data_IF_807255489864
#
_entry.id   IF_807255489864
#
_cell.length_a   1.000
_cell.length_b   1.000
_cell.length_c   1.000
_cell.angle_alpha   90.00
_cell.angle_beta   90.00
_cell.angle_gamma   90.00
#
_symmetry.space_group_name_H-M   'P 1'
#
loop_
_entity.id
_entity.type
_entity.pdbx_description
1 polymer ?
#
# COMPACT_ATOMS: atom_id res chain seq x y z
N UNK A 1 -15.19 19.01 -12.33
CA UNK A 1 -13.55 18.69 -12.77
C UNK A 1 -13.39 17.39 -12.82
N UNK A 2 -13.48 16.53 -14.23
CA UNK A 2 -12.92 15.14 -14.04
C UNK A 2 -11.69 15.11 -13.34
N UNK A 3 -11.20 14.97 -12.26
CA UNK A 3 -9.66 14.27 -11.25
C UNK A 3 -9.97 13.08 -12.75
N UNK A 4 -8.56 13.02 -12.88
CA UNK A 4 -7.83 11.76 -13.54
C UNK A 4 -8.02 10.38 -13.05
N UNK A 5 -8.19 9.10 -13.47
CA UNK A 5 -8.25 8.32 -12.49
C UNK A 5 -6.84 7.93 -11.77
N UNK A 6 -6.92 8.10 -11.01
CA UNK A 6 -5.31 7.28 -10.20
C UNK A 6 -5.78 7.07 -8.92
N UNK A 7 -5.18 5.76 -8.09
CA UNK A 7 -5.28 6.03 -6.94
C UNK A 7 -4.42 6.26 -5.96
N UNK A 8 -2.88 7.32 -6.84
CA UNK A 8 -1.55 8.15 -6.06
C UNK A 8 -2.14 9.58 -5.78
N UNK A 9 -2.41 9.58 -4.63
CA UNK A 9 -2.20 10.98 -4.36
C UNK A 9 -1.16 11.99 -4.64
N UNK A 10 -0.19 11.94 -4.77
CA UNK A 10 0.36 12.55 -5.44
C UNK A 10 0.68 12.99 -6.81
N UNK A 11 0.35 12.15 -7.27
CA UNK A 11 -0.52 12.27 -8.71
C UNK A 11 -1.61 13.37 -9.18
N UNK A 12 -2.75 13.59 -8.52
CA UNK A 12 -3.53 14.18 -7.56
C UNK A 12 -3.50 15.56 -7.54
N UNK A 13 -2.05 15.55 -6.04
CA UNK A 13 -1.76 16.74 -5.80
C UNK A 13 -0.55 17.66 -6.95
N UNK A 14 -0.06 16.71 -7.90
CA UNK A 14 0.45 17.51 -8.66
C UNK A 14 0.42 17.96 -9.89
N UNK A 15 -1.52 17.76 -10.37
CA UNK A 15 -2.21 18.57 -11.08
C UNK A 15 -3.01 19.07 -10.45
N UNK A 16 -3.49 19.37 -9.62
CA UNK A 16 -4.03 20.50 -8.75
C UNK A 16 -2.82 21.58 -8.53
N UNK A 17 -1.68 21.16 -8.52
CA UNK A 17 -0.88 21.92 -8.02
C UNK A 17 -0.27 23.22 -9.11
N UNK A 18 -0.15 22.77 -10.71
CA UNK A 18 -0.22 22.89 -11.80
C UNK A 18 -1.23 24.22 -11.91
N UNK A 19 -2.24 24.25 -11.50
CA UNK A 19 -3.42 25.04 -10.98
C UNK A 19 -3.07 26.12 -10.17
N UNK A 20 -1.72 26.00 -9.49
CA UNK A 20 -1.16 27.24 -8.61
C UNK A 20 -2.27 27.40 -6.92
N UNK A 21 -3.43 26.10 -6.82
CA UNK A 21 -3.94 26.55 -5.77
C UNK A 21 -4.00 25.17 -4.19
N UNK A 22 -2.97 24.27 -4.52
CA UNK A 22 -3.05 23.40 -3.68
C UNK A 22 -2.29 23.57 -2.21
N UNK A 23 -1.15 24.39 -2.46
CA UNK A 23 -0.09 23.80 -1.34
C UNK A 23 -0.26 25.84 -0.71
N UNK A 24 -1.97 26.21 -0.42
CA UNK A 24 -1.02 27.25 0.77
C UNK A 24 -1.43 27.33 2.07
N UNK A 25 -1.15 28.21 2.73
CA UNK A 25 -1.42 28.00 4.64
C UNK A 25 -2.42 27.34 4.84
N UNK A 26 -3.71 27.90 4.42
CA UNK A 26 -5.39 28.05 4.63
C UNK A 26 -5.66 26.77 3.93
N UNK A 27 -4.76 25.79 2.80
CA UNK A 27 -5.31 24.97 1.80
C UNK A 27 -5.64 23.50 2.56
N UNK A 28 -4.86 23.47 4.02
CA UNK A 28 -5.05 22.38 4.67
C UNK A 28 -4.66 21.03 4.20
N UNK A 29 -3.55 21.36 3.21
CA UNK A 29 -2.95 20.46 2.82
C UNK A 29 -1.77 20.63 2.76
N UNK A 30 -0.42 19.53 3.14
CA UNK A 30 0.98 19.76 3.63
C UNK A 30 1.42 19.12 2.71
N UNK A 31 2.95 19.31 1.66
CA UNK A 31 3.21 18.51 1.11
C UNK A 31 5.06 18.23 2.18
N UNK A 32 5.93 17.53 2.40
CA UNK A 32 6.77 17.19 2.71
C UNK A 32 7.87 16.55 1.80
N UNK A 33 8.82 16.44 1.17
CA UNK A 33 9.54 15.56 0.57
C UNK A 33 11.20 15.75 1.68
N UNK A 34 11.75 14.20 1.46
CA UNK A 34 12.81 13.82 1.59
C UNK A 34 13.44 12.60 1.12
N UNK A 35 14.88 12.67 1.51
CA UNK A 35 15.17 11.16 1.08
C UNK A 35 15.73 10.34 1.84
N UNK A 36 15.19 8.83 1.78
CA UNK A 36 15.19 7.91 2.72
C UNK A 36 15.65 6.90 2.15
N UNK A 37 16.97 5.94 2.89
CA UNK A 37 17.83 4.90 2.29
C UNK A 37 17.93 4.83 0.71
N UNK A 38 18.40 6.35 0.25
CA UNK A 38 18.66 6.54 -0.92
C UNK A 38 16.84 6.84 -1.88
N UNK A 39 15.77 6.88 -1.77
CA UNK A 39 14.59 6.31 -1.91
C UNK A 39 14.11 8.16 -1.68
N UNK A 40 13.98 8.76 -2.90
CA UNK A 40 12.87 10.18 -2.68
C UNK A 40 11.53 9.39 -1.55
N UNK A 41 11.11 10.08 -1.03
CA UNK A 41 10.17 10.09 -0.95
C UNK A 41 9.06 11.37 -0.54
N UNK A 42 7.75 11.62 -0.87
CA UNK A 42 6.85 12.62 -0.89
C UNK A 42 5.54 11.99 -0.03
N UNK A 43 5.57 13.20 1.15
CA UNK A 43 4.52 12.80 2.41
C UNK A 43 3.28 13.60 1.90
N UNK A 44 2.40 13.59 1.60
CA UNK A 44 1.37 14.67 1.94
C UNK A 44 0.00 14.54 2.97
N UNK A 45 0.09 15.44 3.76
CA UNK A 45 -0.76 15.15 4.86
C UNK A 45 -1.78 16.04 4.76
N UNK A 46 -3.08 15.58 4.74
CA UNK A 46 -4.36 16.35 4.76
C UNK A 46 -5.17 16.06 6.03
N UNK A 47 -4.99 17.47 6.21
CA UNK A 47 -5.16 17.85 7.92
C UNK A 47 -6.58 18.44 7.73
N UNK A 48 -7.03 18.75 7.38
CA UNK A 48 -8.93 19.20 7.36
C UNK A 48 -9.83 18.69 6.74
N UNK A 49 -10.97 18.66 6.64
CA UNK A 49 -12.31 18.46 5.69
C UNK A 49 -12.31 19.28 4.79
N UNK A 50 -11.38 20.86 4.57
CA UNK A 50 -11.32 21.55 3.49
C UNK A 50 -10.65 21.20 2.88
N UNK A 51 -8.68 20.56 3.30
CA UNK A 51 -8.01 20.10 2.33
C UNK A 51 -8.40 18.55 1.86
N UNK A 52 -9.79 18.13 2.58
CA UNK A 52 -10.27 16.25 2.15
C UNK A 52 -10.79 16.96 0.97
N UNK A 53 -11.65 17.64 1.02
CA UNK A 53 -12.13 18.11 -0.01
C UNK A 53 -10.95 19.13 -2.12
N UNK A 54 -10.20 19.74 -1.02
CA UNK A 54 -9.74 20.53 -2.03
C UNK A 54 -8.97 19.26 -2.92
N UNK A 55 -8.07 18.07 -2.18
CA UNK A 55 -7.95 17.22 -3.00
C UNK A 55 -8.09 15.84 -3.56
N UNK A 56 -9.20 16.08 -2.98
CA UNK A 56 -10.28 14.37 -3.13
C UNK A 56 -9.67 13.51 -2.62
N UNK A 57 -9.01 13.20 -1.43
CA UNK A 57 -8.88 12.77 -0.91
C UNK A 57 -8.93 12.57 0.94
N UNK A 58 -9.26 11.56 1.60
CA UNK A 58 -9.45 11.44 2.92
C UNK A 58 -8.74 11.96 3.52
N UNK A 59 -8.92 12.56 5.22
CA UNK A 59 -8.06 13.03 6.23
C UNK A 59 -7.20 11.66 6.09
N UNK A 60 -5.68 12.22 6.55
CA UNK A 60 -4.58 11.26 6.77
C UNK A 60 -3.44 11.68 6.17
N UNK A 61 -2.21 10.96 5.96
CA UNK A 61 -1.01 10.90 5.42
C UNK A 61 -0.92 9.91 4.27
N UNK A 62 -0.77 10.55 3.70
CA UNK A 62 0.07 9.92 2.37
C UNK A 62 1.35 9.71 1.81
N UNK A 63 1.84 8.81 2.16
CA UNK A 63 3.71 8.44 1.91
C UNK A 63 3.60 7.85 0.77
N UNK A 64 4.52 8.41 -0.13
CA UNK A 64 4.85 7.91 -1.79
C UNK A 64 6.52 7.68 -1.85
N UNK A 65 6.67 6.68 -2.36
CA UNK A 65 8.28 6.08 -1.96
C UNK A 65 8.77 5.95 -3.80
N UNK A 66 9.33 6.79 -4.06
CA UNK A 66 9.96 6.28 -5.56
C UNK A 66 10.92 5.35 -5.55
N UNK A 67 10.54 4.28 -6.26
CA UNK A 67 11.66 2.76 -6.36
C UNK A 67 12.85 3.09 -7.22
N UNK A 68 12.77 4.05 -8.08
CA UNK A 68 13.32 4.26 -9.49
C UNK A 68 14.66 4.44 -9.23
N UNK A 69 15.09 4.97 -8.27
CA UNK A 69 16.95 4.24 -7.50
C UNK A 69 17.34 3.08 -8.01
N UNK A 70 16.20 2.10 -7.35
CA UNK A 70 16.67 0.96 -6.50
C UNK A 70 16.35 0.00 -7.94
N UNK A 71 15.21 0.28 -8.65
CA UNK A 71 14.83 -0.91 -9.64
C UNK A 71 16.15 -1.42 -10.07
N UNK A 72 17.39 -0.31 -10.82
CA UNK A 72 18.36 -0.85 -11.62
C UNK A 72 19.08 -2.68 -10.95
N UNK A 73 18.70 -2.62 -9.71
CA UNK A 73 19.36 -3.55 -8.75
C UNK A 73 18.62 -4.40 -7.96
N UNK A 74 18.21 -6.06 -8.34
CA UNK A 74 17.28 -6.44 -7.12
C UNK A 74 17.98 -6.15 -5.65
N UNK A 75 19.20 -6.61 -5.33
CA UNK A 75 19.68 -6.01 -3.95
C UNK A 75 19.20 -5.05 -3.50
N UNK A 76 19.17 -4.03 -4.15
CA UNK A 76 19.19 -2.43 -3.76
C UNK A 76 17.53 -2.50 -3.64
N UNK A 77 16.51 -2.91 -4.29
CA UNK A 77 15.21 -2.89 -4.15
C UNK A 77 14.62 -4.02 -2.94
N UNK A 78 15.37 -5.05 -2.58
CA UNK A 78 15.03 -5.89 -1.56
C UNK A 78 15.70 -5.56 -0.27
N UNK A 79 16.92 -4.61 -0.55
CA UNK A 79 17.75 -4.24 0.80
C UNK A 79 17.52 -2.96 0.80
N UNK A 80 17.64 -1.59 0.29
CA UNK A 80 17.54 -0.34 0.58
C UNK A 80 16.03 0.26 0.70
N UNK A 81 15.16 -0.23 -0.53
CA UNK A 81 14.01 0.30 -0.11
C UNK A 81 13.19 -0.67 0.39
N UNK A 82 12.94 -1.42 1.09
CA UNK A 82 12.83 -2.75 2.39
C UNK A 82 12.92 -2.29 3.07
N UNK A 83 13.70 -1.31 3.70
CA UNK A 83 14.50 -0.78 4.30
C UNK A 83 13.49 1.09 5.01
N UNK A 84 13.65 1.35 3.75
CA UNK A 84 12.72 2.98 3.18
C UNK A 84 11.52 2.42 3.68
N UNK A 85 10.76 1.23 3.14
CA UNK A 85 9.32 1.01 3.31
C UNK A 85 9.13 1.03 5.07
N UNK A 86 9.80 -0.17 5.49
CA UNK A 86 9.78 -0.14 6.75
C UNK A 86 9.86 0.94 7.72
N UNK A 87 11.09 1.94 7.36
CA UNK A 87 10.86 3.10 7.98
C UNK A 87 9.56 4.20 8.35
N UNK A 88 9.10 3.77 6.99
CA UNK A 88 7.77 4.95 6.61
C UNK A 88 6.79 4.33 7.06
N UNK A 89 6.71 2.90 7.17
CA UNK A 89 5.56 2.20 8.08
C UNK A 89 5.10 2.11 9.40
N UNK A 90 6.44 2.17 10.10
CA UNK A 90 6.43 2.17 11.14
C UNK A 90 5.90 4.18 11.64
N UNK A 91 6.55 4.88 11.09
CA UNK A 91 6.00 6.39 11.10
C UNK A 91 4.75 6.11 11.19
N UNK A 92 3.79 5.43 10.33
CA UNK A 92 2.60 5.28 10.29
C UNK A 92 1.74 4.57 10.85
N UNK A 93 2.47 3.49 11.64
CA UNK A 93 1.91 2.38 12.92
C UNK A 93 1.27 2.87 14.17
N UNK A 94 -0.46 2.65 14.53
CA UNK A 94 0.09 3.32 16.01
C UNK A 94 1.02 2.64 16.94
N UNK A 95 1.48 2.84 18.30
CA UNK A 95 1.96 2.29 18.97
C UNK A 95 2.04 0.58 19.34
N UNK A 96 2.57 0.15 18.80
CA UNK A 96 2.34 -1.34 19.07
C UNK A 96 2.69 -1.95 20.24
N UNK A 97 2.16 -2.76 21.17
CA UNK A 97 3.31 -3.46 22.32
C UNK A 97 3.59 -4.91 21.84
N UNK A 98 4.45 -5.61 22.97
CA UNK A 98 4.99 -6.84 21.96
C UNK A 98 3.79 -7.68 22.38
N UNK A 99 2.67 -7.56 22.80
CA UNK A 99 1.47 -8.74 22.55
C UNK A 99 1.08 -8.62 21.93
N UNK A 100 0.26 -6.77 20.86
CA UNK A 100 0.03 -6.47 19.79
C UNK A 100 0.00 -7.49 18.64
N UNK A 101 -1.50 -7.67 18.29
CA UNK A 101 -1.68 -8.77 16.65
C UNK A 101 -1.49 -7.60 15.38
N UNK A 102 -0.58 -7.70 14.60
CA UNK A 102 -1.00 -6.93 13.33
C UNK A 102 -2.02 -8.04 12.25
N UNK A 103 -2.50 -7.48 11.71
CA UNK A 103 -3.45 -8.39 10.61
C UNK A 103 -2.59 -7.83 9.48
N UNK A 104 -2.40 -8.77 8.32
CA UNK A 104 -1.86 -8.15 6.97
C UNK A 104 -2.56 -8.69 5.94
N UNK A 105 -3.34 -7.78 5.38
CA UNK A 105 -4.50 -8.39 4.33
C UNK A 105 -3.84 -7.79 2.68
N UNK A 106 -3.80 -9.35 1.91
CA UNK A 106 -3.43 -9.22 0.84
C UNK A 106 -4.78 -9.54 -0.23
N UNK A 107 -4.84 -8.27 -0.27
CA UNK A 107 -6.08 -8.09 -1.74
C UNK A 107 -5.90 -8.51 -3.17
N UNK A 108 -6.76 -8.62 -3.65
CA UNK A 108 -6.96 -8.33 -5.30
C UNK A 108 -6.68 -10.32 -5.72
N UNK A 109 -7.26 -10.27 -7.40
CA UNK A 109 -6.90 -11.35 -8.07
C UNK A 109 -5.67 -12.23 -8.08
N UNK A 110 -5.21 -13.37 -7.35
CA UNK A 110 -4.13 -13.73 -7.67
C UNK A 110 -3.70 -14.46 -9.00
N UNK A 111 -5.23 -14.60 -9.60
CA UNK A 111 -5.09 -14.86 -11.00
C UNK A 111 -4.89 -14.43 -12.39
N UNK A 112 -4.87 -12.74 -11.98
CA UNK A 112 -4.86 -12.12 -12.80
C UNK A 112 -3.21 -11.26 -12.20
N UNK A 113 -2.38 -11.56 -13.00
CA UNK A 113 -0.51 -10.69 -12.30
C UNK A 113 -0.95 -9.25 -12.27
N UNK A 114 -1.29 -8.91 -12.95
CA UNK A 114 -1.24 -6.91 -12.06
C UNK A 114 -1.67 -6.60 -10.88
N UNK A 115 -2.99 -7.64 -10.46
CA UNK A 115 -3.65 -7.05 -9.32
C UNK A 115 -3.15 -8.38 -8.13
N UNK A 116 -1.90 -9.33 -8.52
CA UNK A 116 -1.75 -10.08 -7.60
C UNK A 116 -0.50 -9.69 -6.30
N UNK A 117 -0.39 -8.66 -6.34
CA UNK A 117 0.83 -7.89 -5.59
C UNK A 117 0.57 -8.16 -4.14
N UNK A 118 -0.49 -7.72 -3.73
CA UNK A 118 -1.20 -7.98 -2.67
C UNK A 118 -1.01 -9.39 -2.08
N UNK A 119 -1.76 -10.46 -2.63
CA UNK A 119 -1.40 -11.98 -1.94
C UNK A 119 0.25 -12.39 -2.64
N UNK A 120 1.31 -11.87 -3.54
CA UNK A 120 2.81 -11.86 -3.58
C UNK A 120 2.91 -11.57 -2.72
N UNK A 121 3.19 -10.14 -2.45
CA UNK A 121 3.34 -9.82 -0.40
C UNK A 121 3.08 -11.10 0.34
N UNK A 122 2.38 -11.31 0.51
CA UNK A 122 2.10 -12.59 1.57
C UNK A 122 2.99 -13.71 1.61
N UNK A 123 3.23 -13.64 0.67
CA UNK A 123 4.38 -14.81 0.22
C UNK A 123 5.54 -14.86 0.73
N UNK A 124 6.11 -13.70 1.25
CA UNK A 124 7.50 -12.95 1.86
C UNK A 124 7.05 -12.45 2.91
N UNK A 125 6.30 -12.77 3.45
CA UNK A 125 6.15 -12.01 5.16
C UNK A 125 5.66 -13.12 5.77
N UNK A 126 6.90 -12.72 7.26
CA UNK A 126 6.82 -13.54 8.11
C UNK A 126 5.47 -13.45 9.04
N UNK A 127 5.25 -14.31 9.08
CA UNK A 127 3.36 -14.82 9.99
C UNK A 127 4.09 -15.75 10.98
N UNK A 128 4.09 -14.66 12.11
CA UNK A 128 4.47 -15.22 13.25
C UNK A 128 3.12 -15.60 14.44
N UNK A 129 2.01 -15.26 14.30
CA UNK A 129 1.02 -15.43 15.01
C UNK A 129 0.58 -16.62 15.97
N UNK A 130 1.11 -18.16 15.41
CA UNK A 130 0.78 -19.23 15.32
C UNK A 130 1.89 -19.69 16.43
N UNK A 131 3.14 -19.36 15.52
CA UNK A 131 4.36 -19.66 16.42
C UNK A 131 4.12 -19.09 17.87
N UNK A 132 3.81 -17.79 17.84
CA UNK A 132 3.73 -16.83 19.14
C UNK A 132 2.68 -17.26 20.36
N UNK A 133 1.04 -18.00 19.96
CA UNK A 133 0.11 -18.32 20.67
C UNK A 133 0.81 -19.86 20.97
N UNK A 134 1.21 -20.76 19.94
CA UNK A 134 1.26 -22.36 20.03
C UNK A 134 2.70 -22.01 21.32
N UNK A 135 4.21 -21.55 20.94
CA UNK A 135 4.96 -21.50 21.80
C UNK A 135 5.42 -20.05 22.24
N UNK A 136 5.05 -19.82 23.61
CA UNK A 136 5.11 -18.03 23.56
C UNK A 136 6.59 -18.19 24.51
N UNK A 137 7.18 -19.29 25.22
CA UNK A 137 8.58 -19.05 25.87
C UNK A 137 9.53 -18.73 24.44
N UNK A 138 9.19 -19.62 23.56
CA UNK A 138 9.98 -19.75 22.55
C UNK A 138 10.34 -18.53 21.33
N UNK A 139 9.03 -18.24 21.02
CA UNK A 139 8.34 -16.86 20.08
C UNK A 139 8.34 -15.61 20.76
N UNK A 140 7.79 -15.81 22.06
CA UNK A 140 7.15 -14.55 22.49
C UNK A 140 8.05 -13.09 22.18
N UNK A 141 9.34 -13.37 22.01
CA UNK A 141 9.94 -12.32 21.41
C UNK A 141 9.45 -11.59 20.16
N UNK A 142 9.29 -12.08 19.43
CA UNK A 142 8.24 -12.16 18.29
C UNK A 142 7.27 -11.05 17.95
N UNK A 143 7.16 -10.59 17.67
CA UNK A 143 5.52 -9.71 17.36
C UNK A 143 4.27 -10.96 16.61
N UNK A 144 3.44 -10.88 17.22
CA UNK A 144 2.35 -11.59 16.98
C UNK A 144 2.07 -10.77 15.05
N UNK A 145 2.06 -11.54 14.52
CA UNK A 145 1.52 -10.78 12.87
C UNK A 145 0.63 -12.15 12.34
N UNK A 146 -0.36 -12.14 11.78
CA UNK A 146 -1.66 -13.10 10.65
C UNK A 146 -1.54 -12.25 9.56
N UNK A 147 -1.51 -13.14 8.37
CA UNK A 147 -1.83 -12.67 7.11
C UNK A 147 -3.43 -13.50 6.48
N UNK A 148 -3.88 -12.44 6.15
CA UNK A 148 -5.37 -13.01 5.27
C UNK A 148 -5.04 -12.62 3.73
N UNK A 149 -5.19 -13.53 3.07
CA UNK A 149 -5.48 -13.44 1.00
C UNK A 149 -7.14 -13.30 1.12
N UNK A 150 -7.28 -12.35 0.94
CA UNK A 150 -9.32 -12.01 0.17
C UNK A 150 -9.72 -12.56 -0.88
N UNK A 151 -8.75 -12.92 -1.87
CA UNK A 151 -9.57 -12.68 -3.33
C UNK A 151 -9.98 -11.49 -3.52
N UNK A 152 -11.15 -11.97 -5.09
CA UNK A 152 -11.89 -10.45 -5.31
C UNK A 152 -13.23 -11.19 -5.17
N UNK A 153 -14.61 -10.30 -5.05
CA UNK A 153 -15.85 -10.39 -4.97
C UNK A 153 -15.79 -11.58 -6.19
N UNK A 154 -15.52 -11.41 -7.05
CA UNK A 154 -15.78 -12.20 -8.64
C UNK A 154 -15.80 -13.90 -8.05
N UNK A 155 -14.52 -13.83 -7.43
CA UNK A 155 -14.38 -15.95 -6.92
C UNK A 155 -14.98 -15.48 -5.74
N UNK A 156 -14.96 -15.03 -4.70
CA UNK A 156 -15.46 -15.14 -3.15
C UNK A 156 -16.86 -15.12 -3.68
N UNK A 157 -18.18 -14.06 -4.25
CA UNK A 157 -19.15 -14.07 -3.81
C UNK A 157 -18.96 -12.89 -2.33
N UNK A 158 -18.10 -12.98 -1.63
CA UNK A 158 -17.94 -12.31 -0.40
C UNK A 158 -17.38 -10.62 -0.96
N UNK A 159 -17.93 -9.41 -0.28
CA UNK A 159 -17.28 -8.35 0.30
C UNK A 159 -16.01 -8.40 0.61
N UNK A 160 -14.77 -8.19 0.44
CA UNK A 160 -13.19 -7.82 0.68
C UNK A 160 -13.78 -7.62 2.18
N UNK A 161 -14.58 -6.27 2.54
CA UNK A 161 -14.56 -5.55 3.37
C UNK A 161 -15.41 -6.92 4.98
N UNK A 162 -16.36 -7.88 3.72
CA UNK A 162 -16.60 -8.34 5.43
C UNK A 162 -15.98 -9.63 5.71
N UNK A 163 -14.91 -10.07 4.57
CA UNK A 163 -13.81 -11.43 5.17
C UNK A 163 -13.02 -10.49 6.02
N UNK A 164 -12.71 -8.95 5.77
CA UNK A 164 -11.64 -8.57 6.73
C UNK A 164 -12.50 -8.18 8.21
N UNK A 165 -13.40 -7.97 8.20
CA UNK A 165 -14.45 -7.73 9.49
C UNK A 165 -14.51 -8.89 10.31
N UNK A 166 -14.42 -10.14 9.24
CA UNK A 166 -14.59 -11.51 10.41
C UNK A 166 -13.51 -12.00 11.01
N UNK A 167 -12.49 -11.67 10.21
CA UNK A 167 -11.09 -11.47 10.52
C UNK A 167 -10.53 -10.98 11.99
N UNK A 168 -11.17 -9.57 11.93
CA UNK A 168 -10.99 -8.53 12.68
C UNK A 168 -11.34 -9.15 14.02
N UNK A 169 -12.41 -9.50 13.72
CA UNK A 169 -13.76 -9.87 15.13
C UNK A 169 -13.19 -11.30 15.59
N UNK A 170 -12.12 -12.02 15.02
CA UNK A 170 -11.87 -13.36 15.35
C UNK A 170 -10.70 -12.83 16.28
N UNK A 171 -9.43 -12.50 15.52
CA UNK A 171 -8.17 -12.23 15.33
C UNK A 171 -7.95 -11.17 16.59
N UNK A 172 -8.51 -9.97 16.79
CA UNK A 172 -9.21 -8.89 17.26
C UNK A 172 -7.25 -8.26 17.43
N UNK A 173 -6.57 -7.62 16.12
CA UNK A 173 -5.64 -6.91 15.49
C UNK A 173 -5.76 -5.85 16.49
N UNK A 174 -4.91 -4.99 16.62
CA UNK A 174 -4.38 -4.15 17.15
C UNK A 174 -4.50 -2.83 15.66
N UNK A 175 -4.03 -3.44 14.85
CA UNK A 175 -3.86 -3.05 13.48
C UNK A 175 -4.19 -3.71 12.82
N UNK A 176 -4.68 -3.57 11.13
CA UNK A 176 -4.53 -4.11 10.11
C UNK A 176 -4.04 -2.98 8.98
N UNK A 177 -3.12 -4.36 7.86
CA UNK A 177 -2.28 -3.34 6.91
C UNK A 177 -3.25 -4.03 5.84
N UNK A 178 -3.59 -3.28 4.80
CA UNK A 178 -4.05 -3.83 3.62
C UNK A 178 -2.96 -3.24 2.10
N UNK A 179 -2.88 -4.82 1.78
CA UNK A 179 -2.06 -4.53 0.93
C UNK A 179 -2.49 -5.15 -0.63
N UNK A 180 -2.85 -3.67 -1.64
CA UNK A 180 -3.59 -4.09 -2.89
C UNK A 180 -2.54 -3.45 -4.25
N UNK A 181 -2.86 -3.82 -5.46
CA UNK A 181 -2.95 -3.16 -6.80
C UNK A 181 -3.58 -1.70 -6.93
N UNK A 182 -2.56 -0.53 -7.03
CA UNK A 182 -3.37 0.62 -7.67
C UNK A 182 -3.34 0.63 -9.21
N UNK A 183 -3.64 1.52 -9.70
CA UNK A 183 -4.06 2.52 -11.18
C UNK A 183 -3.50 3.81 -10.67
N UNK A 184 -1.98 4.05 -11.62
CA UNK A 184 -1.42 4.79 -11.66
C UNK A 184 -2.16 5.86 -13.13
N UNK A 185 -2.04 7.49 -12.99
CA UNK A 185 -1.86 8.17 -14.66
C UNK A 185 -0.82 8.22 -15.23
N UNK A 186 0.76 8.17 -14.52
CA UNK A 186 1.75 8.30 -14.99
C UNK A 186 2.50 7.35 -15.61
N UNK A 187 3.25 6.98 -16.50
CA UNK A 187 4.05 5.77 -17.00
C UNK A 187 4.67 5.37 -15.98
N UNK A 188 5.66 6.74 -15.90
CA UNK A 188 7.02 6.63 -14.57
C UNK A 188 6.83 5.88 -13.76
N UNK A 189 5.29 6.13 -13.29
CA UNK A 189 5.28 5.81 -11.85
C UNK A 189 4.52 3.90 -11.40
N UNK A 190 4.66 3.26 -12.40
CA UNK A 190 4.17 2.72 -13.18
C UNK A 190 5.18 1.04 -12.61
N UNK A 191 4.77 0.27 -11.52
CA UNK A 191 5.85 -0.72 -10.91
C UNK A 191 6.91 0.04 -10.23
N UNK A 192 6.68 1.20 -10.19
CA UNK A 192 7.68 2.19 -9.74
C UNK A 192 8.23 3.00 -8.77
N UNK A 193 6.48 2.96 -7.91
CA UNK A 193 6.75 3.55 -6.97
C UNK A 193 5.67 2.40 -5.83
N UNK A 194 5.88 2.99 -4.26
CA UNK A 194 4.72 2.58 -3.26
C UNK A 194 4.21 3.76 -2.54
N UNK A 195 2.64 3.71 -2.38
CA UNK A 195 2.21 4.67 -1.56
C UNK A 195 1.17 3.82 -0.49
N UNK A 196 1.86 4.34 1.10
CA UNK A 196 1.07 3.98 2.31
C UNK A 196 0.10 5.56 2.50
N UNK A 197 -0.78 5.06 3.28
CA UNK A 197 -1.61 5.68 3.95
C UNK A 197 -2.21 5.04 5.01
N UNK A 198 -2.37 6.17 6.04
CA UNK A 198 -3.26 5.86 7.59
C UNK A 198 -4.40 6.13 7.50
N UNK A 199 -5.25 6.87 6.01
CA UNK A 199 -6.73 6.60 5.55
C UNK A 199 -7.54 5.82 4.95
N UNK A 200 -6.45 4.94 4.67
CA UNK A 200 -7.52 2.99 4.56
C UNK A 200 -7.24 3.21 3.00
N UNK A 201 -8.23 2.41 1.93
CA UNK A 201 -8.36 2.57 0.72
C UNK A 201 -9.49 2.20 0.26
N UNK A 202 -10.06 2.28 -1.02
CA UNK A 202 -11.10 1.74 -1.62
C UNK A 202 -11.01 0.80 -2.83
N UNK A 203 -11.01 -0.18 -2.44
CA UNK A 203 -10.52 -1.16 -3.58
C UNK A 203 -10.60 -0.80 -5.20
N UNK A 204 -10.42 -1.25 -5.91
CA UNK A 204 -10.72 -0.84 -7.55
C UNK A 204 -10.94 0.65 -7.97
N UNK A 205 -10.68 0.91 -7.05
CA UNK A 205 -11.30 2.81 -7.24
C UNK A 205 -10.67 3.44 -8.16
N UNK A 206 -9.60 3.41 -8.57
CA UNK A 206 -8.52 3.63 -10.02
C UNK A 206 -8.92 2.87 -10.99
N UNK A 207 -9.57 2.00 -11.26
CA UNK A 207 -10.33 1.36 -12.04
C UNK A 207 -11.90 1.45 -12.59
N UNK A 208 -12.43 1.99 -11.85
CA UNK A 208 -13.72 2.56 -11.56
C UNK A 208 -14.55 1.53 -10.94
N UNK A 209 -14.22 0.46 -10.46
CA UNK A 209 -14.70 -0.71 -9.70
C UNK A 209 -14.90 -0.13 -8.05
N UNK A 210 -15.67 0.60 -8.01
CA UNK A 210 -15.44 1.07 -6.43
C UNK A 210 -16.34 -0.09 -5.55
N UNK A 211 -15.71 -0.73 -4.43
CA UNK A 211 -16.23 -1.41 -3.65
C UNK A 211 -16.28 -0.47 -2.36
N UNK A 212 -16.78 -1.23 -1.63
CA UNK A 212 -16.81 -0.64 0.25
C UNK A 212 -15.34 -0.71 0.87
N UNK A 213 -15.50 0.70 1.67
CA UNK A 213 -13.91 1.59 1.96
C UNK A 213 -13.37 0.09 2.90
N UNK A 214 -12.47 0.06 2.99
CA UNK A 214 -11.47 -0.67 4.20
C UNK A 214 -10.49 0.49 4.83
N UNK A 215 -11.19 0.79 6.33
CA UNK A 215 -10.71 1.59 7.11
C UNK A 215 -10.93 2.06 7.98
N UNK A 216 -10.40 2.62 8.41
CA UNK A 216 -10.58 2.61 10.42
C UNK A 216 -12.28 3.17 11.17
N UNK A 217 -12.74 3.82 10.13
CA UNK A 217 -14.14 3.77 10.90
C UNK A 217 -15.15 2.45 9.92
N UNK A 218 -14.65 1.97 9.42
CA UNK A 218 -15.58 0.37 8.44
C UNK A 218 -14.91 -0.61 9.82
N UNK A 219 -13.88 -0.94 9.89
CA UNK A 219 -13.14 -2.14 11.19
C UNK A 219 -12.94 -1.77 12.38
N UNK A 220 -13.24 -0.48 12.90
CA UNK A 220 -13.35 0.11 13.94
C UNK A 220 -11.45 -0.60 14.81
N UNK A 221 -10.52 -0.54 14.04
CA UNK A 221 -9.49 -0.78 14.22
C UNK A 221 -8.68 0.09 13.41
N UNK A 222 -7.21 1.18 13.78
CA UNK A 222 -6.44 1.56 13.17
C UNK A 222 -6.11 0.83 11.60
N UNK A 223 -6.31 1.44 10.36
CA UNK A 223 -6.01 0.75 8.67
C UNK A 223 -4.89 1.67 7.87
N UNK A 224 -3.80 0.92 7.86
CA UNK A 224 -2.81 1.66 6.92
C UNK A 224 -2.88 0.73 6.05
N UNK A 225 -3.08 1.41 4.52
CA UNK A 225 -3.13 1.11 3.03
C UNK A 225 -1.48 0.87 2.49
N UNK A 226 -1.16 -0.15 1.74
CA UNK A 226 0.13 -0.18 1.38
C UNK A 226 -0.42 -0.23 -0.25
N UNK A 227 -0.13 0.20 -1.01
CA UNK A 227 -0.05 -0.12 -2.41
C UNK A 227 0.52 0.19 -3.74
N UNK A 228 0.95 -0.23 -4.62
CA UNK A 228 1.86 -0.01 -5.99
C UNK A 228 1.01 -0.21 -6.93
N UNK A 229 1.21 0.98 -8.02
CA UNK A 229 0.47 1.06 -9.11
C UNK A 229 1.13 0.15 -10.15
N UNK A 230 -0.03 -1.15 -10.68
CA UNK A 230 0.49 -2.49 -11.92
C UNK A 230 -0.19 -2.02 -12.95
N UNK A 231 -1.30 -1.35 -13.10
CA UNK A 231 -1.66 -0.63 -14.71
C UNK A 231 -2.00 1.09 -14.79
N UNK A 232 -2.19 0.98 -15.34
CA UNK A 232 -2.78 2.28 -15.91
C UNK A 232 -3.86 2.47 -17.03
N UNK A 233 -4.61 3.66 -16.81
CA UNK A 233 -5.52 3.89 -18.20
C UNK A 233 -5.01 4.11 -19.48
N UNK A 234 -5.49 3.43 -20.18
CA UNK A 234 -5.36 3.45 -21.63
C UNK A 234 -5.52 4.98 -22.10
N UNK A 235 -6.54 5.67 -22.33
CA UNK A 235 -6.74 6.62 -22.49
C UNK A 235 -5.70 7.93 -21.99
N UNK A 236 -4.84 7.41 -20.91
CA UNK A 236 -3.85 8.32 -20.20
C UNK A 236 -2.75 8.22 -20.81
N UNK A 237 -2.46 7.21 -21.42
CA UNK A 237 -1.05 6.84 -22.35
C UNK A 237 -1.34 7.76 -23.99
N UNK A 238 -2.61 7.45 -24.55
CA UNK A 238 -2.87 8.63 -25.89
C UNK A 238 -2.56 9.89 -25.51
N UNK A 239 -2.53 10.71 -24.41
CA UNK A 239 -3.09 12.09 -24.22
C UNK A 239 -4.58 12.37 -24.53
N UNK A 240 -5.49 11.76 -24.65
CA UNK A 240 -6.62 12.13 -24.95
C UNK A 240 -7.01 12.10 -23.29
N UNK A 241 -7.49 13.40 -22.66
CA UNK A 241 -7.94 13.67 -21.63
C UNK A 241 -9.34 13.64 -21.02
N UNK A 242 -10.01 13.55 -22.99
CA UNK A 242 -11.47 14.25 -22.53
C UNK A 242 -12.23 13.17 -23.03
N UNK A 243 -11.85 11.85 -23.64
CA UNK A 243 -12.80 10.69 -24.08
C UNK A 243 -13.18 9.87 -22.91
N UNK A 244 -14.37 9.38 -22.95
CA UNK A 244 -15.32 8.37 -22.38
C UNK A 244 -13.92 7.22 -21.79
N UNK A 245 -13.92 6.45 -21.07
CA UNK A 245 -12.85 5.58 -20.63
C UNK A 245 -12.68 4.42 -21.34
N UNK A 246 -11.86 4.10 -21.90
CA UNK A 246 -11.42 3.10 -23.23
C UNK A 246 -12.05 1.41 -23.10
N UNK A 247 -11.98 1.36 -21.02
CA UNK A 247 -12.18 0.32 -20.27
C UNK A 247 -10.98 -0.46 -20.97
N UNK A 248 -9.92 -0.30 -21.11
CA UNK A 248 -8.54 -0.69 -21.30
C UNK A 248 -7.63 -0.10 -19.76
N UNK A 249 -6.89 -1.62 -19.47
CA UNK A 249 -5.59 -1.12 -18.45
C UNK A 249 -4.30 -1.58 -19.31
N UNK A 250 -3.26 -0.98 -19.63
CA UNK A 250 -2.13 -1.32 -19.50
C UNK A 250 -1.08 -1.46 -18.58
N UNK A 251 -0.64 -2.35 -19.04
CA UNK A 251 0.50 -3.23 -17.66
C UNK A 251 2.07 -3.37 -18.56
N UNK A 252 2.92 -3.17 -17.82
CA UNK A 252 4.13 -3.46 -18.31
C UNK A 252 4.46 -4.99 -19.17
N UNK A 253 5.08 -5.05 -20.03
CA UNK A 253 5.23 -6.25 -20.73
C UNK A 253 5.80 -7.84 -19.76
N UNK A 254 6.68 -7.03 -18.88
CA UNK A 254 7.56 -8.05 -17.94
C UNK A 254 6.82 -7.92 -16.62
N UNK A 255 5.45 -7.61 -15.87
CA UNK A 255 4.98 -7.68 -15.31
C UNK A 255 5.01 -8.95 -13.91
N UNK A 256 5.03 -10.09 -14.26
CA UNK A 256 4.99 -11.27 -13.94
C UNK A 256 6.21 -10.96 -12.85
N UNK A 257 7.68 -10.23 -13.82
CA UNK A 257 8.72 -10.75 -12.99
C UNK A 257 8.77 -9.33 -11.59
N UNK A 258 8.03 -8.07 -11.96
CA UNK A 258 8.17 -7.00 -11.50
C UNK A 258 7.13 -7.13 -10.13
N UNK A 259 5.83 -7.37 -10.32
CA UNK A 259 4.89 -8.21 -9.25
C UNK A 259 5.79 -8.99 -8.32
N UNK A 260 6.72 -9.98 -8.68
CA UNK A 260 7.31 -10.88 -7.76
C UNK A 260 8.36 -10.56 -6.95
N UNK A 261 8.68 -9.05 -7.78
CA UNK A 261 9.75 -8.38 -7.03
C UNK A 261 9.37 -7.29 -6.32
N UNK A 262 8.21 -6.73 -6.17
CA UNK A 262 7.44 -5.99 -5.46
C UNK A 262 6.81 -6.66 -4.20
N UNK A 263 6.13 -8.12 -4.57
CA UNK A 263 6.05 -8.40 -3.43
C UNK A 263 7.29 -8.81 -2.58
N UNK A 264 8.40 -9.19 -2.77
CA UNK A 264 9.43 -9.90 -2.03
C UNK A 264 9.89 -8.37 -1.46
N UNK A 265 10.12 -7.17 -2.12
CA UNK A 265 9.85 -5.97 -1.32
C UNK A 265 9.10 -5.93 0.11
N UNK A 266 7.81 -5.65 -0.78
CA UNK A 266 6.43 -5.18 0.06
C UNK A 266 7.08 -6.46 1.91
N UNK A 267 6.89 -7.65 1.30
CA UNK A 267 6.53 -8.51 2.13
C UNK A 267 8.18 -8.35 3.28
N UNK A 268 9.14 -8.53 2.65
CA UNK A 268 10.46 -7.67 3.68
C UNK A 268 10.31 -6.64 4.17
N UNK A 269 9.68 -5.75 3.64
CA UNK A 269 9.83 -3.89 4.41
C UNK A 269 8.66 -4.28 5.27
N UNK A 270 7.53 -5.10 5.32
CA UNK A 270 6.79 -5.15 6.20
C UNK A 270 7.40 -6.32 7.18
N UNK A 271 7.37 -7.09 7.29
CA UNK A 271 8.68 -8.03 8.31
C UNK A 271 9.16 -7.62 9.07
N UNK A 272 10.26 -6.21 8.57
CA UNK A 272 11.16 -5.34 9.33
C UNK A 272 10.27 -4.32 9.68
N UNK A 273 8.99 -4.42 9.07
CA UNK A 273 8.46 -2.92 10.19
C UNK A 273 7.97 -3.86 11.55
N UNK A 274 7.25 -4.72 11.15
CA UNK A 274 6.51 -5.22 12.25
C UNK A 274 6.94 -6.46 13.15
N UNK A 275 8.79 -6.80 13.07
CA UNK A 275 9.41 -7.48 13.63
C UNK A 275 10.71 -6.40 14.06
N UNK A 276 10.79 -5.36 15.05
CA UNK A 276 11.93 -4.15 15.09
C UNK A 276 13.28 -5.38 15.67
N UNK A 277 13.06 -6.24 16.19
CA UNK A 277 13.81 -7.03 17.15
C UNK A 277 14.69 -8.04 15.86
N UNK A 278 14.56 -7.84 14.79
CA UNK A 278 15.03 -9.01 13.37
C UNK A 278 15.52 -7.92 12.62
N UNK A 279 17.49 -8.11 12.21
CA UNK A 279 17.90 -7.36 11.24
C UNK A 279 17.69 -7.21 9.84
N UNK A 280 17.95 -6.85 8.91
CA UNK A 280 17.38 -7.06 7.63
C UNK A 280 18.25 -8.38 7.19
N UNK A 281 19.79 -8.54 7.28
CA UNK A 281 19.75 -9.71 6.91
C UNK A 281 19.23 -11.04 7.65
N UNK A 282 19.13 -11.00 8.82
CA UNK A 282 17.89 -12.15 9.16
C UNK A 282 16.78 -11.93 8.98
N UNK A 283 16.71 -10.99 8.51
CA UNK A 283 14.92 -11.36 8.10
C UNK A 283 14.94 -12.01 6.22
N UNK A 284 16.06 -11.25 6.06
CA UNK A 284 16.70 -12.07 4.17
C UNK A 284 17.25 -13.63 4.54
N UNK A 285 17.51 -13.94 5.58
CA UNK A 285 17.81 -15.17 5.37
C UNK A 285 16.96 -16.01 6.05
N UNK A 286 16.02 -15.68 6.62
CA UNK A 286 14.46 -16.19 7.03
C UNK A 286 13.24 -16.33 5.71
N UNK A 287 13.39 -15.73 4.67
CA UNK A 287 12.04 -14.91 4.00
C UNK A 287 13.32 -15.50 2.24
N UNK A 288 14.25 -15.86 2.24
CA UNK A 288 14.81 -16.58 1.23
C UNK A 288 15.23 -15.26 0.00
#
# INVERSE_FOLDING_TARGET
MNLSRTDLTVETAEELSAGGRLFTPDSGVQLRESLRCGCPVTCIRVASPAGARAIGRPVGRYVTIDLRPCLARQEELTGRAAQCLAGELRALLPPLAARDTALVVGMGNEAMTPDAVGAEALTHLLVTRHMVDAMPRRFGHLRSVAALRTGVLAQTGVETLELIRGAVSHIRPTVVIAVDALAARSRHRLCATVQLSDAGLTPGSGVGNHRKAVDAAALGVPVIALGVPTVIDGAALCGQEDDAPTGLFVTPRDIDSRVRELGRLIGRGLTLALQPGLSAEEVAALLG
#
